data_IF_807831407501
#
_entry.id   IF_807831407501
#
_cell.length_a   1.000
_cell.length_b   1.000
_cell.length_c   1.000
_cell.angle_alpha   90.00
_cell.angle_beta   90.00
_cell.angle_gamma   90.00
#
_symmetry.space_group_name_H-M   'P 1'
#
loop_
_entity.id
_entity.type
_entity.pdbx_description
1 polymer ?
#
# COMPACT_ATOMS: atom_id res chain seq x y z
N UNK A 1 8.12 18.98 -57.33
CA UNK A 1 8.32 19.46 -55.78
C UNK A 1 7.14 18.18 -55.09
N UNK A 2 6.30 17.83 -55.46
CA UNK A 2 5.42 17.11 -54.41
C UNK A 2 5.80 15.83 -54.53
N UNK A 3 6.98 14.96 -55.33
CA UNK A 3 7.60 13.83 -55.29
C UNK A 3 8.36 14.04 -54.63
N UNK A 4 8.92 14.89 -54.24
CA UNK A 4 10.14 15.13 -52.90
C UNK A 4 9.98 15.30 -51.50
N UNK A 5 8.73 15.77 -51.55
CA UNK A 5 7.95 15.91 -49.94
C UNK A 5 7.71 14.84 -49.42
N UNK A 6 6.88 14.19 -50.72
CA UNK A 6 6.23 12.26 -50.46
C UNK A 6 7.46 11.61 -49.61
N UNK A 7 8.63 11.46 -50.38
CA UNK A 7 9.80 11.06 -50.48
C UNK A 7 10.23 11.25 -48.53
N UNK A 8 10.15 12.81 -48.51
CA UNK A 8 10.94 13.08 -47.57
C UNK A 8 9.42 12.77 -45.92
N UNK A 9 8.52 12.43 -46.18
CA UNK A 9 7.58 12.23 -45.19
C UNK A 9 7.55 10.90 -45.30
N UNK A 10 7.93 10.02 -46.29
CA UNK A 10 7.83 8.59 -45.94
C UNK A 10 9.22 8.29 -45.51
N UNK A 11 10.35 8.98 -45.80
CA UNK A 11 12.20 8.79 -45.09
C UNK A 11 11.84 9.03 -43.47
N UNK A 12 10.78 9.96 -43.06
CA UNK A 12 10.51 10.53 -41.43
C UNK A 12 9.75 9.53 -40.61
N UNK A 13 8.61 8.96 -41.73
CA UNK A 13 7.81 7.74 -40.88
C UNK A 13 8.80 6.65 -40.90
N UNK A 14 9.85 6.20 -42.08
CA UNK A 14 10.48 5.04 -41.96
C UNK A 14 11.34 5.33 -40.51
N UNK A 15 11.91 6.68 -40.41
CA UNK A 15 13.01 6.84 -39.12
C UNK A 15 12.53 7.13 -37.67
N UNK A 16 11.02 7.24 -37.93
CA UNK A 16 9.73 7.20 -36.55
C UNK A 16 9.76 5.57 -36.08
N UNK A 17 9.56 4.71 -37.46
CA UNK A 17 9.22 3.45 -36.82
C UNK A 17 10.72 2.60 -36.46
N UNK A 18 11.63 3.36 -36.99
CA UNK A 18 13.59 2.65 -36.54
C UNK A 18 13.80 3.23 -35.07
N UNK A 19 13.07 3.88 -34.47
CA UNK A 19 13.36 3.83 -32.72
C UNK A 19 12.25 2.75 -32.08
N UNK A 20 12.44 1.55 -32.42
CA UNK A 20 11.93 0.11 -31.68
C UNK A 20 13.06 0.39 -30.29
N UNK A 21 12.61 0.76 -29.27
CA UNK A 21 13.59 0.67 -28.20
C UNK A 21 13.94 -1.08 -27.76
N UNK A 22 15.26 -1.26 -28.38
CA UNK A 22 15.82 -2.76 -27.94
C UNK A 22 15.19 -2.85 -26.47
N UNK A 23 15.03 -4.36 -25.89
CA UNK A 23 15.28 -4.53 -24.89
C UNK A 23 16.70 -4.30 -23.84
N UNK A 24 16.63 -3.57 -22.38
CA UNK A 24 17.72 -2.98 -22.26
C UNK A 24 18.22 -3.67 -21.11
N UNK A 25 19.25 -4.43 -20.79
CA UNK A 25 19.98 -4.81 -19.71
C UNK A 25 21.44 -4.06 -19.18
N UNK A 26 21.34 -3.36 -18.03
CA UNK A 26 22.28 -2.75 -17.53
C UNK A 26 22.75 -2.75 -15.57
N UNK A 27 23.44 -2.64 -15.29
CA UNK A 27 23.89 -2.54 -13.41
C UNK A 27 23.50 -1.30 -13.00
N UNK A 28 22.82 -0.94 -12.26
CA UNK A 28 22.91 0.35 -11.62
C UNK A 28 23.43 0.11 -9.84
N UNK A 29 24.88 0.50 -9.51
CA UNK A 29 24.75 0.72 -7.81
C UNK A 29 24.39 0.91 -7.18
N UNK A 30 23.20 0.55 -5.86
CA UNK A 30 22.81 1.39 -4.92
C UNK A 30 23.99 2.13 -4.00
N UNK A 31 24.87 1.73 -3.64
CA UNK A 31 25.83 1.79 -2.89
C UNK A 31 27.20 2.22 -3.66
N UNK A 32 27.99 3.51 -3.17
CA UNK A 32 29.13 3.67 -4.00
C UNK A 32 30.27 2.45 -4.00
N UNK A 33 30.31 1.42 -2.82
CA UNK A 33 31.45 0.49 -3.41
C UNK A 33 30.73 -0.42 -3.98
N UNK A 34 29.50 -0.39 -4.98
CA UNK A 34 28.91 -1.38 -5.79
C UNK A 34 28.33 -3.11 -5.17
N UNK A 35 28.29 -3.17 -3.69
CA UNK A 35 27.87 -3.98 -2.89
C UNK A 35 26.34 -4.57 -3.00
N UNK A 36 25.48 -3.18 -2.65
CA UNK A 36 24.45 -3.26 -3.30
C UNK A 36 24.12 -2.52 -4.51
N UNK A 37 23.24 -3.33 -5.96
CA UNK A 37 23.20 -2.97 -6.73
C UNK A 37 21.90 -3.29 -7.59
N UNK A 38 21.10 -2.78 -8.17
CA UNK A 38 20.44 -3.54 -9.14
C UNK A 38 20.70 -3.93 -10.84
N UNK A 39 20.46 -5.43 -11.02
CA UNK A 39 20.42 -5.59 -12.38
C UNK A 39 18.81 -5.23 -12.98
N UNK A 40 18.96 -4.62 -13.66
CA UNK A 40 17.58 -3.81 -14.81
C UNK A 40 17.93 -4.41 -16.07
N UNK A 41 16.54 -4.94 -15.90
CA UNK A 41 15.99 -5.22 -17.21
C UNK A 41 14.75 -4.48 -17.89
N UNK A 42 14.84 -3.88 -18.62
CA UNK A 42 13.93 -2.83 -18.87
C UNK A 42 13.21 -3.68 -20.53
N UNK A 43 11.75 -3.82 -20.74
CA UNK A 43 11.00 -4.29 -21.79
C UNK A 43 11.01 -3.55 -22.74
N UNK A 44 10.89 -3.85 -24.18
CA UNK A 44 11.28 -3.31 -25.43
C UNK A 44 9.89 -2.73 -25.29
N UNK A 45 8.45 -3.01 -25.24
CA UNK A 45 7.27 -2.41 -24.64
C UNK A 45 7.14 -2.38 -23.61
N UNK A 46 7.28 -1.53 -22.98
CA UNK A 46 6.78 -1.17 -21.51
C UNK A 46 5.43 -1.05 -20.96
N UNK A 47 4.58 -1.62 -20.21
CA UNK A 47 3.18 -2.39 -19.79
C UNK A 47 2.80 -0.48 -18.65
N UNK A 48 4.47 -0.06 -18.36
CA UNK A 48 4.13 0.80 -17.00
C UNK A 48 4.69 0.20 -15.44
N UNK A 49 4.23 -1.21 -15.57
CA UNK A 49 4.08 -1.88 -14.28
C UNK A 49 5.81 -2.22 -14.23
N UNK A 50 6.22 -2.52 -12.92
CA UNK A 50 7.76 -3.03 -12.74
C UNK A 50 7.62 -3.36 -11.33
N UNK A 51 8.25 -4.50 -11.22
CA UNK A 51 9.11 -5.44 -10.33
C UNK A 51 10.43 -5.24 -9.81
N UNK A 52 10.63 -5.36 -8.17
CA UNK A 52 11.82 -4.87 -7.60
C UNK A 52 11.65 -6.38 -6.72
N UNK A 53 12.77 -7.44 -7.19
CA UNK A 53 13.38 -8.54 -7.26
C UNK A 53 14.14 -8.80 -6.02
N UNK A 54 14.47 -9.39 -4.81
CA UNK A 54 14.58 -9.76 -4.03
C UNK A 54 15.15 -11.46 -3.57
N UNK A 55 15.93 -11.57 -3.63
CA UNK A 55 16.14 -13.53 -4.00
C UNK A 55 16.31 -13.97 -2.65
N UNK A 56 16.13 -14.89 -2.61
CA UNK A 56 16.88 -16.03 -1.33
C UNK A 56 18.07 -16.36 -0.69
N UNK A 57 17.94 -16.93 -0.25
CA UNK A 57 19.65 -17.38 0.31
C UNK A 57 19.75 -17.35 1.74
N UNK A 58 18.26 -16.98 2.94
CA UNK A 58 18.98 -17.22 4.53
C UNK A 58 19.66 -16.27 5.04
N UNK A 59 19.46 -15.06 4.29
CA UNK A 59 20.64 -13.86 4.46
C UNK A 59 21.99 -14.12 4.45
N UNK A 60 22.23 -15.11 4.14
CA UNK A 60 23.43 -15.44 4.01
C UNK A 60 24.60 -15.28 2.87
N UNK A 61 23.86 -16.01 1.64
CA UNK A 61 24.07 -15.69 0.14
C UNK A 61 22.60 -14.70 -0.33
N UNK A 62 23.00 -15.11 -1.99
CA UNK A 62 21.64 -15.14 -2.84
C UNK A 62 21.65 -15.75 -4.15
N UNK A 63 20.52 -16.20 -4.46
CA UNK A 63 20.20 -17.54 -5.15
C UNK A 63 19.94 -16.76 -6.54
N UNK A 64 20.91 -15.80 -6.98
CA UNK A 64 20.69 -15.04 -8.29
C UNK A 64 20.00 -15.49 -9.64
N UNK A 65 20.09 -16.68 -9.28
CA UNK A 65 19.87 -17.28 -10.79
C UNK A 65 18.10 -17.51 -10.74
N UNK A 66 17.72 -18.68 -10.39
CA UNK A 66 16.41 -18.92 -10.17
C UNK A 66 15.11 -18.61 -9.27
N UNK A 67 15.87 -17.81 -8.59
CA UNK A 67 15.09 -16.59 -7.61
C UNK A 67 15.85 -15.19 -8.09
N UNK A 68 16.01 -15.13 -9.18
CA UNK A 68 16.23 -13.81 -9.86
C UNK A 68 16.61 -13.26 -11.31
N UNK A 69 17.41 -13.67 -11.69
CA UNK A 69 18.02 -13.48 -13.27
C UNK A 69 16.53 -14.32 -14.34
N UNK A 70 16.33 -15.52 -13.84
CA UNK A 70 15.52 -16.17 -14.76
C UNK A 70 14.38 -15.87 -14.88
N UNK A 71 13.87 -15.09 -14.00
CA UNK A 71 12.95 -14.31 -14.02
C UNK A 71 12.28 -12.43 -15.15
N UNK A 72 13.71 -12.69 -15.79
CA UNK A 72 13.70 -11.38 -16.74
C UNK A 72 12.75 -11.79 -17.87
N UNK A 73 12.95 -12.83 -18.57
CA UNK A 73 12.07 -13.10 -19.95
C UNK A 73 10.91 -13.13 -19.64
N UNK A 74 10.33 -14.04 -18.28
CA UNK A 74 9.08 -13.80 -18.07
C UNK A 74 8.48 -12.71 -17.87
N UNK A 75 8.79 -11.36 -17.43
CA UNK A 75 8.54 -10.15 -16.79
C UNK A 75 8.49 -9.26 -18.18
N UNK A 76 9.24 -9.28 -18.64
CA UNK A 76 9.83 -8.24 -20.20
C UNK A 76 9.05 -9.09 -21.53
N UNK A 77 8.63 -10.03 -21.02
CA UNK A 77 7.30 -10.76 -22.49
C UNK A 77 5.94 -9.92 -22.48
N UNK A 78 5.69 -9.79 -20.93
CA UNK A 78 4.11 -8.92 -20.43
C UNK A 78 4.46 -7.41 -20.54
N UNK A 79 5.79 -6.51 -21.07
CA UNK A 79 6.26 -5.48 -20.76
C UNK A 79 6.02 -4.96 -19.47
N UNK A 80 6.45 -5.89 -18.26
CA UNK A 80 6.79 -5.33 -17.10
C UNK A 80 8.69 -5.02 -16.90
N UNK A 81 8.67 -4.05 -16.55
CA UNK A 81 10.14 -3.32 -16.07
C UNK A 81 10.71 -4.68 -15.02
N UNK A 82 11.76 -5.24 -15.01
CA UNK A 82 12.48 -6.41 -13.84
C UNK A 82 13.63 -5.67 -13.34
N UNK A 83 13.98 -5.84 -11.99
CA UNK A 83 14.78 -5.63 -11.17
C UNK A 83 15.37 -6.20 -10.06
N UNK A 84 16.97 -6.89 -10.67
CA UNK A 84 17.01 -8.37 -9.61
C UNK A 84 18.12 -7.55 -8.45
N UNK A 85 17.42 -6.77 -7.09
CA UNK A 85 18.06 -6.70 -6.37
C UNK A 85 19.38 -7.48 -5.62
N UNK A 86 20.26 -7.22 -5.76
CA UNK A 86 21.46 -7.54 -5.23
C UNK A 86 22.19 -7.07 -3.60
N UNK A 87 21.26 -6.99 -2.69
CA UNK A 87 21.37 -6.68 -1.47
C UNK A 87 22.29 -6.95 -0.43
N UNK A 88 22.93 -6.33 0.40
CA UNK A 88 24.13 -6.52 1.48
C UNK A 88 23.53 -7.63 1.90
N UNK A 89 24.66 -8.47 2.71
CA UNK A 89 24.11 -9.66 3.78
C UNK A 89 24.01 -8.77 5.10
N UNK A 90 23.56 -8.87 6.26
CA UNK A 90 23.21 -8.33 7.70
C UNK A 90 24.02 -8.96 8.30
N UNK A 91 24.71 -9.62 8.82
CA UNK A 91 25.50 -10.10 10.10
C UNK A 91 25.35 -9.72 11.41
N UNK A 92 23.95 -9.48 11.39
CA UNK A 92 23.10 -8.82 12.58
C UNK A 92 23.15 -8.03 12.44
N UNK A 93 23.10 -6.85 11.39
CA UNK A 93 22.50 -5.75 10.97
C UNK A 93 21.24 -5.73 10.48
N UNK A 94 20.24 -6.16 11.35
CA UNK A 94 19.11 -6.39 10.72
C UNK A 94 18.31 -5.00 9.44
N UNK A 95 18.89 -3.77 10.14
CA UNK A 95 18.17 -2.79 9.06
C UNK A 95 18.88 -2.58 7.34
N UNK A 96 20.44 -3.03 7.13
CA UNK A 96 20.55 -3.29 5.92
C UNK A 96 20.18 -3.37 4.90
N UNK A 97 19.54 -5.20 4.52
CA UNK A 97 19.04 -5.97 3.80
C UNK A 97 17.93 -4.94 3.63
N UNK A 98 16.97 -4.34 4.20
CA UNK A 98 15.92 -3.16 4.13
C UNK A 98 16.06 -2.19 3.94
N UNK A 99 17.34 -1.64 4.00
CA UNK A 99 17.88 -0.08 3.87
C UNK A 99 17.97 -0.41 2.31
N UNK A 100 18.60 -1.18 1.71
CA UNK A 100 18.91 -1.65 0.23
C UNK A 100 17.37 -1.78 -0.34
N UNK A 101 16.80 -2.25 -0.10
CA UNK A 101 15.61 -2.68 -0.84
C UNK A 101 14.56 -1.49 -0.61
N UNK A 102 14.40 -0.70 0.34
CA UNK A 102 13.61 0.57 0.37
C UNK A 102 14.54 1.49 -0.93
N UNK A 103 16.17 1.69 -0.85
CA UNK A 103 16.68 2.28 -2.16
C UNK A 103 16.08 2.35 -3.36
N UNK A 104 16.22 0.58 -3.57
CA UNK A 104 15.85 0.14 -4.81
C UNK A 104 14.60 0.61 -4.95
N UNK A 105 13.43 0.52 -4.29
CA UNK A 105 12.07 1.05 -4.37
C UNK A 105 11.75 2.62 -4.68
N UNK A 106 12.80 3.07 -4.20
CA UNK A 106 12.90 4.95 -4.34
C UNK A 106 13.52 5.09 -5.72
N UNK A 107 14.77 4.35 -6.20
CA UNK A 107 15.52 4.17 -7.29
C UNK A 107 14.57 4.23 -8.45
N UNK A 108 14.01 2.85 -8.78
CA UNK A 108 12.89 2.64 -9.79
C UNK A 108 11.78 4.01 -9.74
N UNK A 109 11.24 4.46 -8.65
CA UNK A 109 10.35 5.62 -8.66
C UNK A 109 10.71 6.85 -9.50
N UNK A 110 12.06 6.98 -8.83
CA UNK A 110 12.85 8.44 -9.18
C UNK A 110 13.08 8.45 -10.48
N UNK A 111 13.78 7.15 -11.23
CA UNK A 111 13.77 6.87 -12.57
C UNK A 111 12.08 6.35 -13.47
N UNK A 112 11.19 6.70 -13.07
CA UNK A 112 9.80 6.04 -14.01
C UNK A 112 9.51 6.80 -14.86
N UNK A 113 9.98 8.34 -15.46
CA UNK A 113 9.69 8.87 -16.30
C UNK A 113 11.34 8.22 -17.26
N UNK A 114 12.39 8.30 -17.01
CA UNK A 114 13.29 7.74 -18.10
C UNK A 114 12.91 6.23 -18.18
N UNK A 115 12.44 5.25 -17.45
CA UNK A 115 12.51 3.80 -18.20
C UNK A 115 10.80 3.45 -18.14
N UNK A 116 9.62 4.20 -18.57
CA UNK A 116 8.42 4.84 -19.17
C UNK A 116 8.18 3.45 -17.77
N UNK A 117 7.83 3.62 -16.75
CA UNK A 117 7.55 3.13 -15.46
C UNK A 117 6.14 4.08 -14.89
N UNK A 118 5.43 3.64 -14.43
CA UNK A 118 4.42 4.33 -13.30
C UNK A 118 4.63 3.95 -12.01
N UNK A 119 4.83 5.34 -11.30
CA UNK A 119 5.13 5.18 -9.90
C UNK A 119 4.07 4.90 -9.13
N UNK A 120 2.85 4.03 -9.72
CA UNK A 120 1.99 3.55 -8.51
C UNK A 120 1.68 2.34 -9.32
N UNK A 121 2.34 1.55 -9.86
CA UNK A 121 2.16 0.13 -10.75
C UNK A 121 4.37 -0.35 -9.99
N UNK A 122 4.68 0.06 -9.14
CA UNK A 122 5.97 -0.64 -8.75
C UNK A 122 5.49 -1.34 -7.33
N UNK A 123 5.59 -2.83 -7.53
CA UNK A 123 5.42 -3.90 -7.11
C UNK A 123 7.22 -4.49 -6.59
N UNK A 124 7.17 -5.18 -5.45
CA UNK A 124 8.01 -6.19 -5.01
C UNK A 124 8.01 -7.67 -4.55
N UNK A 125 8.72 -8.38 -5.74
CA UNK A 125 8.92 -9.90 -5.31
C UNK A 125 9.99 -10.30 -4.23
N UNK A 126 10.01 -11.32 -3.85
CA UNK A 126 10.54 -11.92 -3.01
C UNK A 126 10.90 -13.92 -2.77
N UNK A 127 11.86 -14.07 -2.62
CA UNK A 127 11.98 -15.81 -2.47
C UNK A 127 12.40 -16.10 -0.99
N UNK A 128 11.81 -17.17 -0.12
CA UNK A 128 12.34 -17.28 1.17
C UNK A 128 12.64 -16.05 2.04
N UNK A 129 14.36 -16.00 2.03
CA UNK A 129 14.66 -14.85 3.23
C UNK A 129 14.21 -13.27 2.36
N UNK A 130 14.69 -13.51 0.92
CA UNK A 130 14.08 -12.22 -0.02
C UNK A 130 12.35 -12.31 0.30
N UNK A 131 11.77 -13.18 0.12
CA UNK A 131 10.46 -13.51 0.73
C UNK A 131 10.18 -12.21 1.87
N UNK A 132 11.02 -12.92 3.19
CA UNK A 132 11.00 -12.06 4.02
C UNK A 132 11.48 -9.97 4.02
N UNK A 133 12.03 -10.29 3.05
CA UNK A 133 13.09 -8.51 2.91
C UNK A 133 11.46 -7.63 2.27
N UNK A 134 10.79 -8.40 1.07
CA UNK A 134 9.79 -8.04 0.33
C UNK A 134 8.80 -7.64 1.28
N UNK A 135 8.50 -8.65 1.98
CA UNK A 135 7.40 -8.33 2.95
C UNK A 135 7.81 -7.47 4.39
N UNK A 136 9.02 -7.06 4.64
CA UNK A 136 9.03 -6.39 5.27
C UNK A 136 9.26 -5.16 5.18
N UNK A 137 9.20 -4.80 3.39
CA UNK A 137 9.33 -3.59 2.96
C UNK A 137 7.82 -2.94 2.66
N UNK A 138 7.16 -3.85 2.51
CA UNK A 138 5.71 -4.16 2.44
C UNK A 138 4.85 -3.46 3.72
N UNK A 139 5.40 -3.94 5.01
CA UNK A 139 4.44 -3.39 5.86
C UNK A 139 5.12 -2.65 6.85
N UNK A 140 6.12 -2.71 6.82
CA UNK A 140 7.38 -1.59 7.62
C UNK A 140 7.99 -0.70 7.01
N UNK A 141 8.34 -0.16 5.84
CA UNK A 141 8.44 1.22 4.69
C UNK A 141 7.31 2.28 4.66
N UNK A 142 8.32 3.33 4.65
CA UNK A 142 7.37 4.99 4.83
C UNK A 142 6.96 4.37 3.06
N UNK A 143 5.93 5.41 3.33
CA UNK A 143 5.09 5.63 1.45
C UNK A 143 5.87 5.82 0.46
N UNK A 144 7.06 5.97 0.19
CA UNK A 144 8.32 6.39 -1.02
C UNK A 144 8.38 4.92 -1.46
N UNK A 145 8.77 4.08 -0.51
CA UNK A 145 9.54 3.26 -0.70
C UNK A 145 8.06 1.91 -0.64
N UNK A 146 7.63 1.94 0.18
CA UNK A 146 6.51 0.99 0.44
C UNK A 146 5.82 0.99 -1.32
N UNK A 147 5.48 -0.69 -1.63
CA UNK A 147 5.32 -0.87 -2.71
C UNK A 147 3.98 -1.03 -3.39
N UNK A 148 3.49 -0.83 -4.59
CA UNK A 148 2.32 -1.41 -4.73
C UNK A 148 1.39 -2.43 -4.42
N UNK A 149 2.24 -3.23 -4.65
CA UNK A 149 1.82 -5.18 -4.88
C UNK A 149 3.02 -6.22 -4.15
N UNK A 150 2.94 -7.34 -3.94
CA UNK A 150 3.93 -7.79 -3.58
C UNK A 150 3.68 -9.59 -4.06
N UNK A 151 4.97 -9.97 -4.44
CA UNK A 151 4.67 -11.25 -4.73
C UNK A 151 6.10 -12.05 -4.01
N UNK A 152 5.22 -13.14 -3.26
CA UNK A 152 5.77 -13.92 -2.14
C UNK A 152 6.23 -15.15 -2.55
N UNK A 153 7.14 -15.98 -2.46
CA UNK A 153 7.26 -16.94 -2.92
C UNK A 153 8.01 -17.89 -1.48
N UNK A 154 6.85 -18.74 -0.99
CA UNK A 154 7.30 -19.81 -0.04
C UNK A 154 8.57 -18.53 0.74
N UNK A 155 8.27 -17.31 1.33
CA UNK A 155 8.20 -16.38 2.06
C UNK A 155 9.04 -16.97 3.42
N UNK A 156 9.69 -16.67 4.29
CA UNK A 156 10.01 -16.50 5.57
C UNK A 156 9.51 -15.21 6.12
N UNK A 157 8.54 -15.64 7.39
CA UNK A 157 7.44 -14.47 7.86
C UNK A 157 7.65 -14.38 8.80
N UNK A 158 7.87 -15.18 9.71
CA UNK A 158 7.69 -15.42 11.38
C UNK A 158 9.70 -15.02 11.69
N UNK A 159 9.79 -14.29 12.34
CA UNK A 159 11.30 -14.42 13.08
C UNK A 159 11.63 -15.28 13.99
N UNK A 160 10.67 -15.59 14.33
CA UNK A 160 11.09 -17.18 15.62
C UNK A 160 11.26 -17.83 15.39
N UNK A 161 12.73 -18.71 15.33
CA UNK A 161 13.43 -19.44 15.16
C UNK A 161 13.15 -20.76 14.60
N UNK A 162 12.12 -21.23 16.00
CA UNK A 162 11.49 -22.17 15.82
C UNK A 162 9.99 -22.33 14.82
N UNK A 163 9.44 -21.43 14.36
CA UNK A 163 8.45 -21.19 13.68
C UNK A 163 8.48 -21.30 12.46
N UNK A 164 9.59 -19.90 12.10
CA UNK A 164 10.34 -19.44 10.69
C UNK A 164 11.34 -20.62 10.10
N UNK A 165 12.53 -19.89 9.41
CA UNK A 165 13.73 -20.46 9.33
C UNK A 165 14.80 -20.03 9.96
N UNK A 166 15.20 -21.01 10.71
CA UNK A 166 15.83 -20.30 12.22
C UNK A 166 17.69 -19.87 11.55
N UNK A 167 17.70 -20.06 10.49
CA UNK A 167 19.31 -19.47 9.95
C UNK A 167 18.83 -18.23 9.32
N UNK A 168 18.03 -18.09 8.35
CA UNK A 168 17.23 -16.58 8.74
C UNK A 168 17.61 -15.70 9.46
N UNK A 169 16.44 -15.88 10.19
CA UNK A 169 16.47 -15.27 12.38
C UNK A 169 17.53 -14.74 12.46
N UNK A 170 18.47 -16.01 12.59
CA UNK A 170 19.96 -15.53 12.94
C UNK A 170 20.80 -14.74 12.39
N UNK A 171 20.89 -15.26 10.88
CA UNK A 171 21.26 -14.18 10.22
C UNK A 171 21.17 -12.87 9.68
N UNK A 172 20.17 -12.48 10.21
CA UNK A 172 19.25 -11.38 10.18
C UNK A 172 19.17 -10.83 11.72
N UNK A 173 19.30 -10.95 12.51
CA UNK A 173 19.32 -10.35 14.01
C UNK A 173 20.09 -10.49 14.86
N UNK A 174 20.89 -11.44 14.23
CA UNK A 174 22.06 -11.76 15.09
C UNK A 174 22.06 -12.93 16.37
N UNK A 175 22.87 -13.05 17.01
CA UNK A 175 22.22 -14.14 18.08
C UNK A 175 21.40 -13.56 19.59
N UNK A 176 22.04 -12.17 19.64
CA UNK A 176 21.35 -11.44 20.66
C UNK A 176 20.25 -10.81 20.29
N UNK A 177 19.76 -10.52 19.11
CA UNK A 177 18.46 -10.42 18.53
C UNK A 177 17.52 -11.26 18.61
N UNK A 178 17.77 -12.53 18.46
CA UNK A 178 17.13 -13.72 18.13
C UNK A 178 16.46 -13.86 19.64
N UNK A 179 17.33 -13.40 20.79
CA UNK A 179 16.62 -13.69 22.17
C UNK A 179 15.48 -12.46 22.84
N UNK A 180 15.56 -11.05 22.01
CA UNK A 180 14.76 -10.06 22.12
C UNK A 180 13.32 -10.20 20.99
N UNK A 181 12.27 -10.58 22.11
CA UNK A 181 11.06 -10.91 21.52
C UNK A 181 10.23 -9.82 21.14
N UNK A 182 10.72 -8.09 21.40
CA UNK A 182 9.96 -7.18 20.97
C UNK A 182 10.95 -7.10 19.33
N UNK A 183 11.81 -7.30 19.38
CA UNK A 183 12.83 -7.55 17.86
C UNK A 183 12.26 -8.22 16.58
N UNK A 184 12.16 -9.43 17.58
CA UNK A 184 12.15 -10.61 17.09
C UNK A 184 10.08 -10.17 16.29
N UNK A 185 9.44 -9.41 17.25
CA UNK A 185 7.79 -9.46 16.76
C UNK A 185 7.77 -8.27 15.91
N UNK A 186 8.79 -7.39 16.11
CA UNK A 186 8.85 -6.23 15.18
C UNK A 186 8.99 -7.22 13.92
N UNK A 187 10.27 -7.79 13.29
CA UNK A 187 10.82 -8.20 12.31
C UNK A 187 9.73 -9.57 11.81
N UNK A 188 8.87 -9.83 12.71
CA UNK A 188 7.76 -11.09 12.34
C UNK A 188 6.84 -10.26 11.69
N UNK A 189 6.81 -10.39 10.10
CA UNK A 189 5.93 -9.47 9.04
C UNK A 189 4.40 -9.48 9.05
N UNK A 190 3.71 -10.85 9.25
CA UNK A 190 2.38 -11.60 9.56
C UNK A 190 2.35 -9.93 10.92
N UNK A 191 2.67 -9.98 11.85
CA UNK A 191 2.37 -8.60 12.89
C UNK A 191 2.42 -7.70 12.67
N UNK A 192 3.25 -7.06 11.14
CA UNK A 192 3.17 -5.73 11.14
C UNK A 192 1.99 -5.49 9.92
N UNK A 193 1.31 -6.40 9.38
CA UNK A 193 0.36 -6.58 8.27
C UNK A 193 -0.54 -4.95 8.88
N UNK A 194 -0.87 -3.87 8.52
CA UNK A 194 -1.85 -3.05 8.43
C UNK A 194 -3.09 -2.85 7.10
N UNK A 195 -4.41 -2.88 7.86
CA UNK A 195 -5.56 -2.18 6.87
C UNK A 195 -5.13 -0.78 5.43
N UNK A 196 -5.30 -1.22 5.08
CA UNK A 196 -5.16 -0.04 3.81
C UNK A 196 -3.72 0.10 3.33
N UNK A 197 -2.80 0.03 4.20
CA UNK A 197 -1.47 0.54 4.17
C UNK A 197 -0.59 -0.07 3.48
N UNK A 198 -1.02 -1.98 4.42
CA UNK A 198 0.35 -3.10 3.57
C UNK A 198 -0.86 -3.41 1.97
N UNK A 199 0.29 -3.24 1.15
CA UNK A 199 -0.06 -3.36 -0.14
C UNK A 199 -0.87 -5.26 0.06
N UNK A 200 -1.53 -4.69 -1.64
CA UNK A 200 -1.98 -6.45 -1.73
C UNK A 200 -1.12 -7.63 -2.28
N UNK A 201 -1.16 -8.85 -2.01
CA UNK A 201 0.15 -9.81 -1.82
C UNK A 201 -0.72 -11.10 -3.08
N UNK A 202 0.01 -11.42 -3.27
CA UNK A 202 0.39 -13.34 -3.61
C UNK A 202 1.23 -14.12 -3.26
N UNK A 203 0.91 -15.31 -2.93
CA UNK A 203 1.65 -16.28 -1.82
C UNK A 203 1.85 -17.10 -2.82
N UNK A 204 2.71 -17.84 -3.19
CA UNK A 204 3.04 -19.27 -3.69
C UNK A 204 4.27 -20.49 -3.19
N UNK A 205 3.19 -21.25 -2.63
CA UNK A 205 4.08 -22.00 -1.66
C UNK A 205 3.89 -23.79 -2.64
N UNK A 206 4.80 -24.40 -1.54
CA UNK A 206 4.81 -26.18 -2.06
C UNK A 206 3.92 -26.38 -0.96
N UNK A 207 3.10 -27.48 -0.76
CA UNK A 207 3.11 -27.96 0.96
C UNK A 207 3.67 -29.10 1.60
N UNK A 208 4.84 -29.47 0.59
CA UNK A 208 5.65 -30.00 0.81
C UNK A 208 6.98 -29.02 1.49
N UNK A 209 7.31 -27.83 1.76
CA UNK A 209 8.20 -26.77 2.55
C UNK A 209 8.26 -27.55 3.75
N UNK A 210 9.23 -28.18 3.80
CA UNK A 210 10.03 -28.57 4.85
C UNK A 210 11.30 -27.65 5.93
N UNK A 211 11.50 -26.60 4.74
CA UNK A 211 12.54 -25.68 5.41
C UNK A 211 12.14 -24.42 5.40
N UNK A 212 11.03 -24.23 5.09
CA UNK A 212 9.90 -22.72 5.34
C UNK A 212 8.99 -23.54 5.66
N UNK A 213 8.20 -24.11 7.23
CA UNK A 213 6.94 -24.36 7.22
C UNK A 213 5.62 -23.92 6.53
N UNK A 214 4.90 -23.76 5.69
CA UNK A 214 3.76 -23.45 5.22
C UNK A 214 2.96 -22.30 6.08
N UNK A 215 2.15 -23.01 6.98
CA UNK A 215 1.25 -23.05 7.87
C UNK A 215 1.72 -21.53 8.85
N UNK A 216 3.02 -21.35 9.30
CA UNK A 216 3.65 -20.44 10.49
C UNK A 216 4.37 -19.43 9.60
N UNK A 217 4.24 -18.81 8.35
CA UNK A 217 4.86 -18.62 7.25
C UNK A 217 3.60 -17.99 6.56
N UNK A 218 3.95 -18.60 5.44
CA UNK A 218 3.08 -17.52 4.20
C UNK A 218 1.41 -17.84 4.77
N UNK A 219 0.90 -18.65 5.32
CA UNK A 219 -0.42 -19.03 5.70
C UNK A 219 -0.69 -17.65 6.81
N UNK A 220 0.23 -18.02 7.92
CA UNK A 220 0.29 -16.46 8.56
C UNK A 220 0.15 -15.58 8.30
N UNK A 221 1.07 -14.97 7.21
CA UNK A 221 0.73 -13.75 6.06
C UNK A 221 -0.80 -13.23 6.00
N UNK A 222 -1.01 -14.49 4.91
CA UNK A 222 -2.32 -14.82 4.43
C UNK A 222 -3.57 -14.47 5.40
N UNK A 223 -3.55 -14.98 6.51
CA UNK A 223 -4.33 -15.04 7.53
C UNK A 223 -4.98 -13.44 8.02
N UNK A 224 -3.66 -13.20 8.24
CA UNK A 224 -3.64 -11.81 9.22
C UNK A 224 -4.14 -10.60 8.07
N UNK A 225 -3.79 -10.62 6.70
CA UNK A 225 -4.16 -10.07 5.53
C UNK A 225 -5.87 -10.02 5.52
N UNK A 226 -6.14 -11.20 5.67
CA UNK A 226 -7.60 -11.67 5.44
C UNK A 226 -8.38 -10.76 6.63
N UNK A 227 -7.79 -11.45 7.98
CA UNK A 227 -8.55 -10.90 9.34
C UNK A 227 -8.29 -9.16 9.12
N UNK A 228 -7.51 -8.21 8.72
CA UNK A 228 -7.48 -6.66 8.34
C UNK A 228 -7.90 -6.68 7.04
N UNK A 229 -8.66 -7.51 6.57
CA UNK A 229 -9.59 -7.20 4.99
C UNK A 229 -8.96 -6.65 4.20
N UNK A 230 -7.12 -6.94 3.79
CA UNK A 230 -6.62 -6.60 2.68
C UNK A 230 -6.69 -7.72 1.80
N UNK A 231 -6.84 -7.38 0.43
CA UNK A 231 -6.63 -8.09 -0.75
C UNK A 231 -5.59 -8.95 -0.38
N UNK A 232 -5.42 -10.66 -0.62
CA UNK A 232 -4.66 -11.37 -0.74
C UNK A 232 -4.66 -12.74 -1.11
N UNK A 233 -3.91 -13.45 -2.09
CA UNK A 233 -4.51 -14.26 -3.30
C UNK A 233 -3.11 -15.48 -2.54
N UNK A 234 -2.81 -16.76 -2.53
CA UNK A 234 -2.19 -17.78 -2.09
C UNK A 234 -3.08 -18.60 -2.78
N UNK A 235 -1.38 -19.59 -3.61
CA UNK A 235 -1.37 -20.61 -4.78
C UNK A 235 -0.81 -21.24 -3.63
N UNK A 236 -1.30 -22.75 -3.14
CA UNK A 236 -0.39 -24.02 -2.36
C UNK A 236 -0.06 -25.26 -3.51
N UNK A 237 1.06 -25.12 -4.11
CA UNK A 237 1.28 -26.74 -4.60
C UNK A 237 1.07 -27.87 -4.13
N UNK A 238 1.25 -29.08 -4.63
CA UNK A 238 1.26 -30.23 -4.01
C UNK A 238 2.52 -30.74 -3.37
N UNK A 239 3.82 -30.66 -4.16
CA UNK A 239 5.38 -30.81 -3.74
C UNK A 239 6.06 -29.55 -4.86
N UNK A 240 6.90 -29.53 -4.47
CA UNK A 240 8.67 -28.58 -4.64
C UNK A 240 9.19 -28.30 -3.65
N UNK A 241 9.03 -28.66 -2.43
CA UNK A 241 10.18 -28.37 -1.30
C UNK A 241 10.34 -26.73 -1.46
N UNK A 242 11.29 -26.73 -0.65
CA UNK A 242 11.72 -25.32 -0.80
C UNK A 242 12.54 -24.43 -1.66
N UNK A 243 12.78 -23.28 -2.43
CA UNK A 243 13.74 -23.11 -3.36
C UNK A 243 12.94 -23.82 -4.97
N UNK A 244 11.71 -23.64 -5.14
CA UNK A 244 11.61 -24.24 -6.71
C UNK A 244 11.44 -22.75 -7.85
N UNK A 245 11.48 -21.57 -7.26
CA UNK A 245 11.73 -20.61 -8.41
C UNK A 245 11.59 -20.55 -9.17
N UNK A 246 11.93 -20.34 -10.26
CA UNK A 246 12.23 -20.05 -11.99
C UNK A 246 13.15 -21.50 -11.99
N UNK A 247 12.40 -22.92 -11.94
CA UNK A 247 13.06 -24.51 -12.35
C UNK A 247 11.96 -24.56 -13.16
N UNK A 248 12.03 -24.70 -14.69
CA UNK A 248 11.16 -25.40 -15.79
C UNK A 248 11.06 -26.48 -15.65
N UNK A 249 12.14 -27.80 -14.98
CA UNK A 249 11.81 -29.30 -14.44
C UNK A 249 10.81 -29.06 -13.47
N UNK A 250 10.56 -28.40 -12.55
CA UNK A 250 9.22 -28.36 -11.51
C UNK A 250 7.75 -28.88 -12.24
N UNK A 251 6.81 -29.67 -11.95
CA UNK A 251 6.34 -30.04 -12.26
C UNK A 251 4.81 -29.11 -12.11
N UNK A 252 5.00 -28.40 -11.11
CA UNK A 252 3.95 -26.75 -11.59
C UNK A 252 4.42 -25.62 -11.92
N UNK A 253 5.76 -25.91 -12.86
CA UNK A 253 5.84 -24.50 -13.37
C UNK A 253 5.46 -23.04 -14.19
N UNK A 254 5.06 -24.10 -15.33
CA UNK A 254 3.60 -23.32 -16.16
C UNK A 254 2.16 -23.25 -15.17
N UNK A 255 1.78 -23.79 -14.61
CA UNK A 255 0.61 -23.42 -13.54
C UNK A 255 0.94 -22.28 -12.77
N UNK A 256 2.02 -22.23 -12.25
CA UNK A 256 2.74 -21.10 -11.35
C UNK A 256 2.61 -19.73 -12.23
N UNK A 257 3.15 -19.91 -13.43
CA UNK A 257 3.47 -18.69 -14.23
C UNK A 257 1.94 -18.36 -14.78
N UNK A 258 1.20 -19.24 -14.88
CA UNK A 258 -0.47 -18.90 -15.41
C UNK A 258 -1.39 -18.18 -14.17
N UNK A 259 -0.96 -19.04 -13.03
CA UNK A 259 -1.72 -17.86 -12.16
C UNK A 259 -1.06 -17.02 -11.26
N UNK A 260 0.42 -16.59 -11.74
CA UNK A 260 0.92 -15.48 -11.09
C UNK A 260 0.31 -14.20 -12.59
N UNK A 261 0.47 -14.58 -13.73
CA UNK A 261 -0.21 -13.73 -15.11
C UNK A 261 -1.31 -13.07 -14.65
N UNK A 262 -2.28 -14.55 -14.20
CA UNK A 262 -3.92 -13.96 -14.35
C UNK A 262 -3.91 -13.02 -12.71
N UNK A 263 -2.93 -13.43 -12.00
CA UNK A 263 -3.02 -12.44 -11.18
C UNK A 263 -2.68 -10.81 -10.84
N UNK A 264 -1.71 -10.95 -11.78
CA UNK A 264 -1.13 -9.81 -12.15
C UNK A 264 -1.84 -8.75 -13.33
N UNK A 265 -2.94 -9.51 -14.00
CA UNK A 265 -3.74 -9.21 -14.71
C UNK A 265 -5.43 -8.78 -13.74
N UNK A 266 -5.70 -9.19 -12.95
CA UNK A 266 -6.55 -9.07 -12.09
C UNK A 266 -6.73 -7.59 -11.75
N UNK A 267 -5.60 -6.86 -11.66
CA UNK A 267 -6.00 -5.18 -11.04
C UNK A 267 -4.61 -4.42 -11.70
N UNK A 268 -5.47 -3.37 -12.43
CA UNK A 268 -5.04 -1.90 -12.80
C UNK A 268 -4.46 -1.14 -11.84
N UNK A 269 -2.97 -0.25 -12.51
CA UNK A 269 -2.36 0.65 -12.00
C UNK A 269 -3.50 1.92 -11.44
N UNK A 270 -3.59 2.74 -11.06
CA UNK A 270 -4.39 4.14 -11.36
C UNK A 270 -3.96 4.98 -12.64
N UNK A 271 -4.20 5.51 -13.50
CA UNK A 271 -3.80 6.00 -14.46
C UNK A 271 -2.73 7.49 -14.18
N UNK A 272 -1.42 7.60 -14.71
CA UNK A 272 -0.43 8.44 -14.08
C UNK A 272 -1.07 9.90 -14.15
N UNK A 273 -2.42 10.10 -14.79
CA UNK A 273 -2.82 11.59 -14.48
C UNK A 273 -4.12 11.57 -13.62
N UNK A 274 -4.71 10.67 -13.28
CA UNK A 274 -5.49 10.19 -12.26
C UNK A 274 -5.54 11.58 -10.95
N UNK A 275 -7.09 11.99 -10.39
CA UNK A 275 -6.89 13.22 -9.65
C UNK A 275 -7.19 12.25 -8.01
N UNK A 276 -5.51 12.51 -7.66
CA UNK A 276 -5.84 11.82 -6.20
C UNK A 276 -6.59 12.18 -5.10
N UNK A 277 -7.82 11.02 -4.49
CA UNK A 277 -8.01 11.93 -3.48
C UNK A 277 -7.84 10.76 -1.93
N UNK A 278 -7.62 11.92 -1.19
CA UNK A 278 -6.95 11.17 0.30
C UNK A 278 -8.79 10.93 0.98
N UNK A 279 -9.28 9.89 2.09
CA UNK A 279 -10.10 10.06 3.15
C UNK A 279 -9.53 9.58 4.35
N UNK A 280 -9.19 10.81 5.05
CA UNK A 280 -8.45 10.71 6.15
C UNK A 280 -9.66 10.58 7.12
N UNK A 281 -9.40 10.01 8.00
CA UNK A 281 -10.69 9.66 9.47
C UNK A 281 -10.39 8.46 10.32
N UNK A 282 -11.59 8.49 11.03
CA UNK A 282 -11.61 7.14 12.18
C UNK A 282 -11.71 5.76 11.76
N UNK A 283 -12.02 5.16 12.66
CA UNK A 283 -12.99 3.77 11.97
C UNK A 283 -14.16 3.39 11.39
N UNK A 284 -15.18 4.85 11.14
CA UNK A 284 -15.87 4.61 10.12
C UNK A 284 -15.31 4.88 8.80
N UNK A 285 -14.16 5.82 8.56
CA UNK A 285 -13.31 5.83 7.10
C UNK A 285 -12.46 4.53 7.00
N UNK A 286 -11.96 3.90 8.36
CA UNK A 286 -11.03 2.74 8.29
C UNK A 286 -12.08 1.57 7.70
N UNK A 287 -13.31 1.54 7.66
CA UNK A 287 -14.92 0.75 7.48
C UNK A 287 -14.93 -0.36 8.75
N UNK A 288 -14.33 -0.50 9.78
CA UNK A 288 -14.82 -0.92 10.99
C UNK A 288 -16.03 -1.70 11.09
N UNK A 289 -16.18 -3.02 11.19
CA UNK A 289 -17.34 -3.93 11.09
C UNK A 289 -17.36 -4.23 9.96
N UNK A 290 -16.87 -3.87 8.58
CA UNK A 290 -17.00 -4.35 7.75
C UNK A 290 -16.48 -4.85 6.72
N UNK A 291 -16.81 -6.53 6.59
CA UNK A 291 -16.09 -7.63 5.94
C UNK A 291 -15.06 -6.94 4.69
N UNK A 292 -14.10 -7.24 4.20
CA UNK A 292 -13.49 -6.66 2.83
C UNK A 292 -13.47 -5.41 3.11
N UNK A 293 -13.29 -4.58 3.96
CA UNK A 293 -13.30 -3.19 4.04
C UNK A 293 -12.57 -2.30 2.90
N UNK A 294 -11.38 -2.87 2.76
CA UNK A 294 -10.37 -2.06 1.84
C UNK A 294 -11.18 -2.56 0.31
N UNK A 295 -12.15 -3.01 -0.01
CA UNK A 295 -13.39 -3.15 -1.15
C UNK A 295 -14.53 -3.00 -1.11
N UNK A 296 -15.48 -2.94 0.33
CA UNK A 296 -16.17 -2.12 0.75
C UNK A 296 -16.98 -1.53 1.59
N UNK A 297 -16.01 -0.72 2.13
CA UNK A 297 -15.58 0.56 2.70
C UNK A 297 -15.98 1.89 2.06
N UNK A 298 -16.79 2.84 2.45
CA UNK A 298 -16.85 3.97 1.37
C UNK A 298 -15.70 4.44 0.37
N UNK A 299 -14.43 4.89 0.61
CA UNK A 299 -13.76 5.03 0.12
C UNK A 299 -13.49 4.28 -1.01
N UNK A 300 -13.89 2.65 -0.81
CA UNK A 300 -13.65 2.64 -2.10
C UNK A 300 -14.95 2.04 -2.99
N UNK A 301 -15.95 2.34 -2.95
CA UNK A 301 -17.25 2.60 -3.12
C UNK A 301 -17.22 4.39 -3.53
N UNK A 302 -16.76 4.88 -3.19
CA UNK A 302 -16.14 6.45 -3.60
C UNK A 302 -15.36 6.11 -5.24
N UNK A 303 -14.22 5.41 -4.67
CA UNK A 303 -13.52 4.81 -5.97
C UNK A 303 -14.30 4.49 -7.49
N UNK A 304 -14.89 3.45 -7.29
CA UNK A 304 -15.42 2.90 -8.29
C UNK A 304 -16.95 3.79 -9.00
N UNK A 305 -17.01 4.98 -7.94
CA UNK A 305 -18.22 6.35 -8.58
C UNK A 305 -17.79 6.95 -9.27
N UNK A 306 -16.02 7.39 -9.23
CA UNK A 306 -15.37 8.36 -9.27
C UNK A 306 -14.81 7.67 -10.83
N UNK A 307 -14.67 6.62 -10.88
CA UNK A 307 -13.85 5.40 -12.38
C UNK A 307 -12.69 5.81 -12.08
N UNK A 308 -11.85 5.61 -12.97
CA UNK A 308 -10.43 5.31 -13.34
C UNK A 308 -9.76 6.72 -13.76
N UNK A 309 -9.97 7.60 -13.94
CA UNK A 309 -9.73 9.24 -14.15
C UNK A 309 -9.60 9.59 -12.29
N UNK A 310 -10.00 8.71 -11.17
CA UNK A 310 -9.77 8.67 -9.91
C UNK A 310 -8.62 7.78 -9.33
N UNK A 311 -8.20 8.38 -8.68
CA UNK A 311 -7.53 7.22 -7.47
C UNK A 311 -7.80 7.40 -5.75
N UNK A 312 -8.47 7.09 -5.22
CA UNK A 312 -9.06 7.09 -4.02
C UNK A 312 -8.12 6.16 -3.10
N UNK A 313 -7.51 7.01 -2.12
CA UNK A 313 -6.74 6.62 -0.64
C UNK A 313 -7.54 6.40 0.44
N UNK A 314 -7.53 5.11 0.78
CA UNK A 314 -7.88 4.62 2.27
C UNK A 314 -6.92 5.09 3.41
N UNK A 315 -6.74 6.30 4.42
CA UNK A 315 -6.18 6.57 5.39
C UNK A 315 -7.29 6.65 6.26
N UNK A 316 -8.26 5.98 6.77
CA UNK A 316 -8.58 5.97 8.07
C UNK A 316 -8.38 4.84 8.99
N UNK A 317 -8.22 5.17 10.26
CA UNK A 317 -7.16 4.78 11.61
C UNK A 317 -8.61 4.68 12.59
N UNK A 318 -8.92 3.40 13.04
CA UNK A 318 -9.94 3.20 13.89
C UNK A 318 -9.42 3.70 15.28
N UNK A 319 -10.42 4.25 15.98
CA UNK A 319 -10.11 4.94 17.62
C UNK A 319 -9.83 6.37 17.20
N UNK A 320 -9.40 6.77 16.06
CA UNK A 320 -7.94 7.52 16.31
C UNK A 320 -9.33 9.34 16.60
N UNK A 321 -8.68 10.29 17.19
CA UNK A 321 -8.73 11.35 17.90
C UNK A 321 -8.15 12.65 16.67
N UNK A 322 -9.34 13.74 16.21
CA UNK A 322 -8.45 14.53 15.77
C UNK A 322 -7.57 15.34 16.91
N UNK A 323 -8.27 15.75 18.01
CA UNK A 323 -7.43 16.19 19.20
C UNK A 323 -5.97 15.72 19.47
N UNK A 324 -5.21 16.18 19.38
CA UNK A 324 -3.86 16.01 19.84
C UNK A 324 -3.43 15.76 21.12
N UNK A 325 -4.32 16.14 22.25
CA UNK A 325 -4.31 15.49 23.25
C UNK A 325 -5.44 14.72 23.71
N UNK A 326 -6.20 14.12 22.78
CA UNK A 326 -7.10 12.65 22.78
C UNK A 326 -6.19 11.59 22.99
N UNK A 327 -7.17 10.69 23.62
CA UNK A 327 -5.92 9.17 23.98
C UNK A 327 -5.46 8.73 22.43
N UNK A 328 -6.20 8.86 20.98
CA UNK A 328 -5.08 8.13 19.96
C UNK A 328 -5.10 9.32 18.74
N UNK A 329 -4.65 10.26 19.33
CA UNK A 329 -4.16 11.32 18.13
C UNK A 329 -3.73 11.11 16.45
N UNK A 330 -5.22 11.60 15.64
CA UNK A 330 -4.53 10.73 14.47
C UNK A 330 -3.12 11.07 13.63
N UNK A 331 -2.54 12.36 13.94
CA UNK A 331 -1.61 13.05 13.71
C UNK A 331 -0.37 12.61 14.01
N UNK A 332 -0.16 11.95 14.87
CA UNK A 332 0.68 10.77 14.87
C UNK A 332 0.96 9.72 14.37
N UNK A 333 -0.36 9.05 13.73
CA UNK A 333 -0.40 7.82 12.97
C UNK A 333 1.01 7.84 11.62
N UNK A 334 1.22 6.69 11.46
CA UNK A 334 1.42 6.66 9.82
C UNK A 334 0.50 7.11 8.85
N UNK A 335 -0.72 6.73 9.02
CA UNK A 335 -1.74 7.49 7.94
C UNK A 335 -2.01 8.14 7.73
N UNK A 336 -1.46 9.32 8.67
CA UNK A 336 -1.75 10.84 8.63
C UNK A 336 -0.31 11.64 7.22
N UNK A 337 0.93 10.67 7.71
CA UNK A 337 2.28 10.90 7.02
C UNK A 337 2.14 10.40 5.47
N UNK A 338 1.05 8.81 5.52
CA UNK A 338 0.96 8.48 4.33
C UNK A 338 -0.17 9.35 3.36
N UNK A 339 -0.96 9.97 4.33
CA UNK A 339 -1.62 11.17 3.14
C UNK A 339 -0.86 12.18 2.47
N UNK A 340 -0.43 12.82 3.53
CA UNK A 340 0.93 14.17 2.95
C UNK A 340 1.43 13.55 2.01
N UNK A 341 2.40 12.16 2.41
CA UNK A 341 3.24 12.20 0.81
C UNK A 341 2.73 11.52 -0.16
N UNK A 342 1.39 11.26 -0.08
CA UNK A 342 0.39 10.94 -1.08
C UNK A 342 0.31 12.51 -2.24
N UNK A 343 0.51 13.61 -2.13
CA UNK A 343 0.30 14.74 -2.62
C UNK A 343 -1.23 14.69 -3.19
N UNK A 344 -2.87 14.47 -2.07
CA UNK A 344 -3.44 14.45 -3.17
C UNK A 344 -3.95 15.84 -3.65
N UNK A 345 -4.60 15.69 -4.86
CA UNK A 345 -5.25 16.77 -5.18
C UNK A 345 -6.73 17.21 -4.76
N UNK A 346 -7.80 15.97 -4.20
CA UNK A 346 -8.70 16.25 -3.29
C UNK A 346 -8.44 15.69 -1.94
N UNK A 347 -8.79 16.01 -0.51
CA UNK A 347 -8.72 15.41 0.60
C UNK A 347 -10.38 15.58 1.76
N UNK A 348 -10.51 14.52 1.90
CA UNK A 348 -11.44 14.42 2.79
C UNK A 348 -11.45 14.12 3.95
N UNK A 349 -11.72 14.71 4.84
CA UNK A 349 -11.41 15.00 6.27
C UNK A 349 -12.57 14.39 7.12
N UNK A 350 -12.57 13.35 7.72
CA UNK A 350 -14.03 12.45 8.64
C UNK A 350 -13.79 12.19 10.08
N UNK A 351 -12.86 12.96 11.36
CA UNK A 351 -12.62 13.25 12.12
C UNK A 351 -13.77 14.00 13.24
N UNK A 352 -14.10 13.41 14.38
CA UNK A 352 -14.73 13.85 15.68
C UNK A 352 -15.22 12.70 16.20
N UNK A 353 -15.65 12.03 15.56
CA UNK A 353 -16.53 10.68 16.37
C UNK A 353 -15.64 10.89 17.55
N UNK A 354 -14.54 10.15 17.87
CA UNK A 354 -13.70 9.62 19.12
C UNK A 354 -13.48 10.63 20.08
N UNK A 355 -13.49 12.08 19.49
CA UNK A 355 -13.10 13.24 20.11
C UNK A 355 -14.38 13.81 20.92
N UNK A 356 -15.28 13.16 20.59
CA UNK A 356 -16.40 13.40 21.21
C UNK A 356 -16.81 12.90 22.80
N UNK A 357 -16.19 12.00 23.06
CA UNK A 357 -15.79 10.92 24.15
C UNK A 357 -15.75 11.81 25.41
N UNK A 358 -16.68 11.18 26.40
CA UNK A 358 -16.38 12.34 27.79
C UNK A 358 -14.37 12.83 28.13
N UNK A 359 -13.85 11.63 27.79
CA UNK A 359 -12.27 11.72 28.24
C UNK A 359 -11.50 12.84 27.30
N UNK A 360 -11.63 12.27 26.34
CA UNK A 360 -11.66 13.70 24.97
C UNK A 360 -11.52 14.63 25.24
N UNK A 361 -13.41 15.25 25.11
CA UNK A 361 -13.85 16.31 25.29
C UNK A 361 -12.85 17.39 26.06
N UNK A 362 -13.19 16.73 26.98
CA UNK A 362 -12.34 17.60 28.32
C UNK A 362 -11.07 18.48 27.58
N UNK A 363 -10.47 18.55 26.46
CA UNK A 363 -9.30 19.47 25.64
C UNK A 363 -10.04 20.42 24.17
N UNK A 364 -11.30 20.27 24.66
CA UNK A 364 -12.52 21.04 23.98
C UNK A 364 -11.86 22.06 22.99
N UNK A 365 -11.18 23.35 24.15
CA UNK A 365 -10.54 24.36 23.62
C UNK A 365 -9.42 24.15 22.68
N UNK A 366 -8.69 22.76 22.33
CA UNK A 366 -7.82 22.62 21.26
C UNK A 366 -8.30 22.47 19.84
N UNK A 367 -9.62 21.70 20.06
CA UNK A 367 -10.44 20.83 18.52
C UNK A 367 -10.23 21.77 17.79
N UNK A 368 -10.56 23.09 17.49
CA UNK A 368 -10.10 24.13 16.28
C UNK A 368 -9.01 24.38 15.98
N UNK A 369 -7.89 24.08 17.04
CA UNK A 369 -6.47 24.55 17.08
C UNK A 369 -5.73 23.65 15.85
N UNK A 370 -6.16 21.65 16.53
CA UNK A 370 -5.92 21.15 15.81
C UNK A 370 -6.24 20.93 14.50
N UNK A 371 -7.80 21.08 14.44
CA UNK A 371 -7.88 20.77 12.88
C UNK A 371 -7.15 21.90 12.00
N UNK A 372 -7.51 23.31 12.28
CA UNK A 372 -6.33 24.14 11.74
C UNK A 372 -4.92 23.73 11.32
N UNK A 373 -4.33 23.06 12.33
CA UNK A 373 -3.14 21.97 11.74
C UNK A 373 -3.08 21.38 11.08
N UNK A 374 -4.28 20.23 10.94
CA UNK A 374 -4.36 19.84 9.80
C UNK A 374 -4.55 20.72 8.67
N UNK A 375 -5.18 21.35 8.00
CA UNK A 375 -6.00 22.19 7.04
C UNK A 375 -4.29 22.96 6.68
N UNK A 376 -3.83 23.42 7.96
CA UNK A 376 -2.54 24.48 7.52
C UNK A 376 -1.43 23.03 6.83
N UNK A 377 -1.05 21.94 7.17
CA UNK A 377 0.17 21.09 6.78
C UNK A 377 -0.42 20.62 5.67
N UNK A 378 -2.20 20.13 4.66
CA UNK A 378 -2.61 19.81 3.64
C UNK A 378 -2.19 21.34 2.51
N UNK A 379 -2.52 22.40 3.04
CA UNK A 379 -2.08 22.93 2.14
C UNK A 379 -0.69 23.90 1.88
N UNK A 380 -0.17 23.62 2.70
CA UNK A 380 1.93 23.62 2.63
C UNK A 380 2.20 22.28 1.53
N UNK A 381 1.06 21.45 1.23
CA UNK A 381 1.45 20.71 0.13
C UNK A 381 1.97 21.12 -1.02
N UNK A 382 2.90 20.81 -2.03
CA UNK A 382 2.87 21.02 -3.14
C UNK A 382 1.41 20.77 -4.71
N UNK A 383 1.10 19.59 -3.83
CA UNK A 383 -0.18 19.42 -4.88
C UNK A 383 -1.28 20.48 -4.23
N UNK A 384 -1.63 21.45 -3.51
CA UNK A 384 -2.72 22.41 -3.19
C UNK A 384 -3.94 21.97 -3.45
N UNK A 385 -4.02 20.44 -2.75
CA UNK A 385 -5.49 19.95 -2.49
C UNK A 385 -6.79 21.21 -1.81
N UNK A 386 -7.46 20.50 -2.98
CA UNK A 386 -8.83 20.84 -2.61
C UNK A 386 -9.40 20.27 -1.36
N UNK A 387 -9.49 20.81 -0.02
CA UNK A 387 -9.86 20.12 0.90
C UNK A 387 -11.30 20.19 1.61
N UNK A 388 -12.22 19.24 2.29
CA UNK A 388 -13.22 19.38 2.46
C UNK A 388 -13.19 18.45 4.00
N UNK A 389 -14.00 19.44 4.71
CA UNK A 389 -14.42 18.93 6.02
C UNK A 389 -15.65 18.50 6.17
N UNK A 390 -15.50 17.06 7.26
CA UNK A 390 -17.07 16.80 7.27
C UNK A 390 -17.24 16.55 8.76
N UNK A 391 -18.76 16.71 8.46
CA UNK A 391 -19.37 16.73 9.98
C UNK A 391 -19.08 14.92 10.37
N UNK A 392 -18.82 14.59 11.62
CA UNK A 392 -19.26 13.52 12.08
C UNK A 392 -20.51 12.75 11.61
N UNK A 393 -20.94 11.70 11.52
CA UNK A 393 -22.40 11.25 10.93
C UNK A 393 -23.09 11.18 12.52
N UNK A 394 -24.50 11.03 12.69
CA UNK A 394 -24.77 11.29 13.61
C UNK A 394 -24.18 9.68 14.76
N UNK A 395 -24.56 10.11 16.10
CA UNK A 395 -24.63 8.62 17.08
C UNK A 395 -25.74 8.07 17.37
N UNK A 396 -26.36 7.14 16.93
CA UNK A 396 -27.46 6.54 17.00
C UNK A 396 -27.84 6.07 18.53
N UNK A 397 -26.41 5.34 19.26
CA UNK A 397 -26.88 5.17 20.33
C UNK A 397 -25.84 5.54 21.27
N UNK A 398 -25.48 5.82 22.17
CA UNK A 398 -24.78 6.01 23.13
C UNK A 398 -23.80 4.84 23.29
N UNK A 399 -22.79 4.84 22.16
CA UNK A 399 -21.62 3.82 22.25
C UNK A 399 -20.30 4.01 23.09
N UNK A 400 -19.56 3.50 23.71
CA UNK A 400 -18.32 3.95 24.00
C UNK A 400 -18.07 5.37 24.34
N UNK A 401 -18.62 5.84 25.03
CA UNK A 401 -19.18 7.49 25.93
C UNK A 401 -19.10 8.51 24.21
N UNK A 402 -18.92 7.89 22.87
CA UNK A 402 -19.18 8.68 22.36
C UNK A 402 -20.72 9.77 22.19
N UNK A 403 -20.55 10.87 22.00
CA UNK A 403 -21.97 11.56 22.64
C UNK A 403 -22.28 12.71 21.42
N UNK A 404 -23.33 12.47 21.12
CA UNK A 404 -24.33 13.02 19.49
C UNK A 404 -24.19 14.65 20.29
N UNK A 405 -24.53 14.57 21.38
CA UNK A 405 -24.91 16.60 21.84
C UNK A 405 -23.59 17.19 21.62
N UNK A 406 -22.34 16.60 21.91
CA UNK A 406 -20.95 16.95 21.94
C UNK A 406 -20.75 17.41 20.24
N UNK A 407 -20.89 16.24 19.24
CA UNK A 407 -20.91 16.34 17.94
C UNK A 407 -21.78 17.44 17.47
N UNK A 408 -22.99 17.57 17.41
CA UNK A 408 -23.67 18.70 17.02
C UNK A 408 -23.66 20.35 17.71
N UNK A 409 -23.31 20.24 18.66
CA UNK A 409 -23.28 21.45 20.06
C UNK A 409 -21.56 22.13 19.95
N UNK A 410 -20.92 20.88 19.96
CA UNK A 410 -19.21 21.32 20.21
C UNK A 410 -19.15 21.20 18.81
N UNK A 411 -18.72 20.29 18.16
CA UNK A 411 -17.60 19.75 17.35
C UNK A 411 -18.06 20.66 15.82
N UNK A 412 -19.50 20.36 15.44
CA UNK A 412 -20.06 20.78 14.22
C UNK A 412 -20.01 21.83 13.72
N UNK A 413 -20.14 22.87 14.80
CA UNK A 413 -20.01 24.67 14.59
C UNK A 413 -18.45 24.87 14.58
N UNK A 414 -17.74 24.14 15.27
CA UNK A 414 -16.58 24.48 15.27
C UNK A 414 -15.77 24.16 13.40
N UNK A 415 -15.98 22.93 13.40
CA UNK A 415 -15.48 22.60 11.85
C UNK A 415 -16.14 23.53 11.18
N UNK A 416 -17.45 23.94 10.82
CA UNK A 416 -18.00 25.09 9.84
C UNK A 416 -17.10 26.34 10.11
N UNK A 417 -16.86 26.91 11.12
CA UNK A 417 -16.17 27.82 11.43
C UNK A 417 -14.88 27.94 10.66
N UNK A 418 -13.95 26.77 10.85
CA UNK A 418 -12.89 26.49 10.11
C UNK A 418 -12.57 26.55 8.70
N UNK A 419 -13.53 25.52 8.46
CA UNK A 419 -13.94 25.06 7.24
C UNK A 419 -14.19 26.64 6.11
N UNK A 420 -15.16 27.90 6.82
CA UNK A 420 -15.35 28.79 5.98
C UNK A 420 -14.40 30.11 6.03
N UNK A 421 -13.18 29.86 7.13
CA UNK A 421 -12.01 30.39 7.30
C UNK A 421 -10.83 30.22 6.37
N UNK A 422 -11.11 29.00 6.26
CA UNK A 422 -9.91 28.26 5.39
C UNK A 422 -10.64 27.98 3.78
N UNK A 423 -11.85 28.39 3.33
CA UNK A 423 -12.04 28.12 2.06
C UNK A 423 -12.55 27.17 1.81
N UNK A 424 -12.46 26.29 2.94
CA UNK A 424 -12.52 24.48 2.70
C UNK A 424 -14.01 24.18 1.98
N UNK A 425 -14.18 23.01 1.21
CA UNK A 425 -15.98 22.56 1.33
C UNK A 425 -16.03 21.93 3.14
N UNK A 426 -17.89 22.23 2.92
CA UNK A 426 -18.07 21.72 4.60
C UNK A 426 -19.09 20.35 3.58
N UNK A 427 -18.82 19.16 4.37
CA UNK A 427 -20.08 18.44 3.95
C UNK A 427 -20.56 17.90 4.97
N UNK A 428 -22.09 17.86 5.32
CA UNK A 428 -23.12 17.88 6.29
C UNK A 428 -23.32 16.71 6.54
N UNK A 429 -22.03 15.57 6.62
CA UNK A 429 -22.52 13.94 6.96
C UNK A 429 -23.85 13.46 8.34
N UNK A 430 -23.44 14.63 8.99
CA UNK A 430 -24.82 14.68 9.84
C UNK A 430 -25.80 14.30 9.72
N UNK A 431 -26.60 15.91 9.38
CA UNK A 431 -27.74 15.66 9.07
C UNK A 431 -28.00 14.93 7.68
N UNK A 432 -26.90 14.63 6.86
CA UNK A 432 -27.60 14.10 5.16
C UNK A 432 -27.64 13.10 5.94
N UNK A 433 -26.75 11.98 6.91
CA UNK A 433 -26.62 10.49 7.31
C UNK A 433 -27.84 10.40 8.10
N UNK A 434 -29.52 10.24 7.54
CA UNK A 434 -30.34 9.50 8.35
C UNK A 434 -30.57 8.28 8.34
N UNK A 435 -29.54 7.41 8.74
CA UNK A 435 -30.29 6.12 7.79
C UNK A 435 -29.63 5.05 9.12
N UNK A 436 -30.73 5.18 10.36
CA UNK A 436 -30.31 4.65 11.35
C UNK A 436 -30.48 2.77 10.88
N UNK A 437 -30.86 2.56 10.33
CA UNK A 437 -31.12 1.07 10.22
C UNK A 437 -30.18 0.65 9.58
N UNK A 438 -29.38 1.51 9.02
CA UNK A 438 -28.10 0.76 8.19
C UNK A 438 -26.98 1.36 8.90
N UNK A 439 -27.05 1.03 10.38
CA UNK A 439 -25.63 0.81 11.15
C UNK A 439 -25.54 -0.44 11.92
N UNK A 440 -24.01 -0.55 11.84
CA UNK A 440 -23.87 -2.09 12.84
C UNK A 440 -24.40 -1.74 14.52
N UNK A 441 -24.98 -2.96 15.29
CA UNK A 441 -25.73 -3.13 16.26
C UNK A 441 -25.25 -1.85 17.73
N UNK A 442 -23.80 -1.38 17.61
CA UNK A 442 -23.16 -0.44 17.75
C UNK A 442 -23.81 1.14 17.68
N UNK A 443 -24.62 1.44 16.56
CA UNK A 443 -25.22 3.10 16.15
C UNK A 443 -24.12 3.70 16.29
N UNK A 444 -23.02 3.13 15.60
CA UNK A 444 -21.96 3.91 15.57
C UNK A 444 -21.29 4.40 13.99
N UNK A 445 -20.92 2.69 13.94
CA UNK A 445 -20.48 2.25 12.75
C UNK A 445 -21.29 1.59 11.70
N UNK A 446 -21.49 2.42 10.38
CA UNK A 446 -22.52 1.95 9.10
C UNK A 446 -22.20 0.83 8.84
N UNK A 447 -23.14 -0.54 8.62
CA UNK A 447 -22.98 -1.48 7.85
C UNK A 447 -22.51 -1.28 6.32
N UNK A 448 -22.50 -2.26 5.74
CA UNK A 448 -21.70 -2.04 4.05
C UNK A 448 -22.71 -1.15 3.30
N UNK A 449 -24.36 -1.48 3.79
CA UNK A 449 -25.07 -0.57 2.59
C UNK A 449 -25.01 0.81 3.43
N UNK A 450 -24.73 0.78 4.48
CA UNK A 450 -24.16 2.34 5.43
C UNK A 450 -23.39 3.06 4.33
N UNK A 451 -22.09 1.88 4.21
CA UNK A 451 -21.28 2.76 3.68
C UNK A 451 -21.35 3.27 2.29
N UNK A 452 -22.15 2.55 1.64
CA UNK A 452 -22.91 2.69 0.41
C UNK A 452 -23.18 4.32 0.58
N UNK A 453 -24.16 4.74 1.48
CA UNK A 453 -24.71 6.13 1.34
C UNK A 453 -23.98 7.22 1.51
N UNK A 454 -23.23 6.91 2.69
CA UNK A 454 -21.85 7.82 2.96
C UNK A 454 -21.09 8.02 1.91
N UNK A 455 -20.95 7.02 0.47
CA UNK A 455 -19.84 7.61 -0.62
C UNK A 455 -20.58 8.44 -1.25
N UNK A 456 -22.07 7.97 -1.76
CA UNK A 456 -23.13 8.83 -2.61
C UNK A 456 -22.71 10.21 -1.67
N UNK A 457 -23.18 10.69 -0.35
CA UNK A 457 -23.13 11.95 0.21
C UNK A 457 -21.60 12.68 -0.69
N UNK A 458 -20.46 11.95 0.13
CA UNK A 458 -19.35 12.30 -0.04
C UNK A 458 -19.08 12.78 -1.79
N UNK A 459 -19.62 11.75 -2.79
CA UNK A 459 -19.48 11.74 -4.44
C UNK A 459 -19.89 13.06 -4.99
N UNK A 460 -21.83 13.11 -4.44
CA UNK A 460 -22.26 14.58 -4.65
C UNK A 460 -21.29 16.23 -4.61
N UNK A 461 -21.13 15.73 -3.06
CA UNK A 461 -20.52 16.96 -2.44
C UNK A 461 -18.65 17.28 -3.33
N UNK A 462 -17.81 16.09 -4.17
CA UNK A 462 -16.90 16.60 -4.31
C UNK A 462 -16.84 16.81 -6.45
N UNK A 463 -18.20 16.30 -6.43
CA UNK A 463 -18.72 16.01 -7.87
C UNK A 463 -19.42 17.37 -8.57
N UNK A 464 -19.78 18.20 -7.84
CA UNK A 464 -20.46 19.31 -7.78
C UNK A 464 -20.14 20.85 -8.25
N UNK A 465 -19.02 20.70 -8.20
CA UNK A 465 -17.78 21.99 -8.79
C UNK A 465 -16.99 21.55 -9.94
N UNK A 466 -17.38 20.57 -10.98
CA UNK A 466 -17.10 20.67 -12.40
C UNK A 466 -18.45 21.19 -12.88
#
# INVERSE_FOLDING_TARGET
MKKILLSMVCLMAVLALAAQSTAKKFVLNLTADGESNLTCYLPQNPSGRAVVDCPGGGYSHLALNHEGYDWAEYFNKQGIAFFVLKYRMPHGRYTVPMEDACKAMRTVRDSASVWNINREDVGIMGFSAGGHLASSVSTLAEYDARPNFSILFYPVISMKPKKGHGGSSYNLLGEEGVKDEKLVDHYSTEKQVRRHLTPRAIILLANDDGAVPPVTNGVAYYSRMRQVGNECSMCIYPTGGHGFGFRSTWPYHDQMLSDLTRWLDSFKAPRKDAIRVACIGNSITDGSGIDMATQKGYPAILQNKLGDGYEVKNYGLSARTLLCKGDVPYMKEMGWRDALAFQPNIVVIKLGTNDSKTHNWVHKAEFGKDLQTMVDSLKALPSKPEIYLCSPIPAFKPSWTINDSVIVNGEIPVIKKVAKKNKCGFIDLHSKYTFADLMLDDGIHPNGKGAVKMAEIIYEAISEKK
#
